data_IF_778732753472
#
_entry.id   IF_778732753472
#
_cell.length_a   1.000
_cell.length_b   1.000
_cell.length_c   1.000
_cell.angle_alpha   90.00
_cell.angle_beta   90.00
_cell.angle_gamma   90.00
#
_symmetry.space_group_name_H-M   'P 1'
#
loop_
_entity.id
_entity.type
_entity.pdbx_description
1 polymer ?
#
# COMPACT_ATOMS: atom_id res chain seq x y z
N UNK A 1 9.42 35.46 1.03
CA UNK A 1 7.94 34.62 0.77
C UNK A 1 8.98 33.38 1.12
N UNK A 2 8.28 32.34 1.44
CA UNK A 2 8.84 30.48 1.45
C UNK A 2 7.96 29.95 0.24
N UNK A 3 8.87 29.35 -0.25
CA UNK A 3 8.57 28.46 -1.49
C UNK A 3 8.41 27.24 -1.15
N UNK A 4 7.61 26.43 -0.71
CA UNK A 4 7.75 24.81 -0.43
C UNK A 4 7.46 24.25 -1.80
N UNK A 5 7.70 22.77 -1.70
CA UNK A 5 7.72 21.65 -2.80
C UNK A 5 6.44 21.19 -3.00
N UNK A 6 5.78 21.14 -3.91
CA UNK A 6 4.21 20.06 -4.19
C UNK A 6 5.17 18.69 -4.08
N UNK A 7 3.62 17.84 -2.75
CA UNK A 7 3.92 16.92 -2.94
C UNK A 7 3.68 15.70 -3.89
N UNK A 8 2.42 16.23 -4.97
CA UNK A 8 2.36 15.37 -5.98
C UNK A 8 3.44 15.53 -7.29
N UNK A 9 4.03 16.91 -7.47
CA UNK A 9 4.67 16.81 -9.12
C UNK A 9 6.27 16.86 -8.82
N UNK A 10 6.30 17.96 -7.13
CA UNK A 10 7.79 17.92 -6.92
C UNK A 10 8.14 19.49 -7.49
N UNK A 11 7.62 20.00 -8.15
CA UNK A 11 7.87 21.53 -8.32
C UNK A 11 7.84 22.35 -7.24
N UNK A 12 8.63 23.50 -6.72
CA UNK A 12 7.99 24.66 -6.43
C UNK A 12 7.37 25.55 -6.15
N UNK A 13 6.21 26.08 -5.12
CA UNK A 13 5.35 26.44 -5.49
C UNK A 13 5.26 27.61 -4.11
N UNK A 14 4.61 28.84 -4.12
CA UNK A 14 4.28 29.66 -2.88
C UNK A 14 3.91 29.06 -1.89
N UNK A 15 4.45 28.94 -0.72
CA UNK A 15 3.50 29.10 0.68
C UNK A 15 2.19 29.20 0.94
N UNK A 16 1.61 30.16 0.41
CA UNK A 16 0.33 30.42 -0.02
C UNK A 16 -0.27 30.48 -0.85
N UNK A 17 -0.13 29.55 -2.11
CA UNK A 17 -1.22 29.23 -2.84
C UNK A 17 -2.26 28.13 -2.41
N UNK A 18 -3.07 28.26 -3.17
CA UNK A 18 -4.57 27.45 -2.69
C UNK A 18 -4.38 25.93 -3.45
N UNK A 19 -3.63 26.33 -4.69
CA UNK A 19 -3.26 25.14 -5.61
C UNK A 19 -1.98 24.84 -6.18
N UNK A 20 -1.45 24.01 -6.62
CA UNK A 20 -0.34 23.71 -6.93
C UNK A 20 -0.48 24.87 -8.98
N UNK A 21 -0.21 25.79 -9.28
CA UNK A 21 -0.14 26.07 -10.15
C UNK A 21 -0.04 25.22 -11.54
N UNK A 22 0.93 24.39 -11.44
CA UNK A 22 1.56 23.55 -12.51
C UNK A 22 0.81 22.15 -12.89
N UNK A 23 0.32 21.77 -11.36
CA UNK A 23 -0.53 20.44 -11.69
C UNK A 23 -1.77 20.30 -11.00
N UNK A 24 -2.09 21.65 -10.63
CA UNK A 24 -3.94 21.81 -9.98
C UNK A 24 -3.89 21.08 -8.37
N UNK A 25 -2.46 20.72 -8.38
CA UNK A 25 -2.67 20.09 -6.73
C UNK A 25 -3.66 20.83 -5.15
N UNK A 26 -4.10 20.45 -4.32
CA UNK A 26 -4.83 21.70 -3.93
C UNK A 26 -3.44 21.25 -2.42
N UNK A 27 -3.15 22.62 -2.14
CA UNK A 27 -2.18 22.73 -1.17
C UNK A 27 -2.50 23.37 0.04
N UNK A 28 -4.13 23.11 0.04
CA UNK A 28 -4.91 23.73 1.35
C UNK A 28 -4.86 22.54 2.70
N UNK A 29 -4.64 23.06 3.78
CA UNK A 29 -4.39 22.06 4.64
C UNK A 29 -4.93 20.63 4.60
N UNK A 30 -6.20 21.34 4.42
CA UNK A 30 -7.63 20.31 4.83
C UNK A 30 -7.42 18.97 3.17
N UNK A 31 -6.70 19.44 2.56
CA UNK A 31 -6.80 18.98 0.39
C UNK A 31 -5.27 17.83 0.92
N UNK A 32 -4.35 18.34 1.48
CA UNK A 32 -3.18 17.36 1.97
C UNK A 32 -3.62 16.74 2.89
N UNK A 33 -4.35 16.75 3.91
CA UNK A 33 -4.50 15.50 5.09
C UNK A 33 -5.46 14.46 4.25
N UNK A 34 -6.42 15.14 3.60
CA UNK A 34 -7.19 14.03 2.88
C UNK A 34 -6.69 13.09 2.17
N UNK A 35 -5.73 13.82 1.01
CA UNK A 35 -4.62 12.93 0.04
C UNK A 35 -3.79 12.24 0.80
N UNK A 36 -3.17 12.57 2.07
CA UNK A 36 -2.48 11.79 2.79
C UNK A 36 -3.04 10.14 3.50
N UNK A 37 -4.65 10.90 3.79
CA UNK A 37 -5.38 9.49 4.43
C UNK A 37 -5.70 8.62 3.00
N UNK A 38 -5.68 8.85 1.78
CA UNK A 38 -6.34 8.05 0.98
C UNK A 38 -4.73 7.54 0.41
N UNK A 39 -3.64 7.76 0.74
CA UNK A 39 -2.00 7.42 0.34
C UNK A 39 -1.91 5.88 1.57
N UNK A 40 -2.33 6.55 2.92
CA UNK A 40 -1.86 5.76 3.89
C UNK A 40 -3.20 4.64 4.00
N UNK A 41 -4.51 4.81 3.10
CA UNK A 41 -5.92 3.77 3.12
C UNK A 41 -5.37 2.43 1.96
N UNK A 42 -5.08 3.27 0.67
CA UNK A 42 -4.21 2.00 -0.10
C UNK A 42 -2.92 1.54 0.03
N UNK A 43 -2.22 1.66 1.36
CA UNK A 43 -1.31 0.98 1.94
C UNK A 43 -1.87 0.02 2.74
N UNK A 44 -2.77 0.35 3.31
CA UNK A 44 -3.04 -0.42 4.50
C UNK A 44 -4.11 -1.56 4.21
N UNK A 45 -5.03 -1.26 3.40
CA UNK A 45 -5.25 -2.16 2.51
C UNK A 45 -4.67 -3.20 1.50
N UNK A 46 -4.09 -3.07 1.34
CA UNK A 46 -2.66 -3.92 0.18
C UNK A 46 -2.23 -4.97 1.37
N UNK A 47 -1.77 -4.04 2.25
CA UNK A 47 -1.23 -4.98 3.49
C UNK A 47 -2.06 -5.81 4.25
N UNK A 48 -3.55 -5.77 4.20
CA UNK A 48 -4.81 -6.52 4.59
C UNK A 48 -5.03 -7.78 4.12
N UNK A 49 -4.79 -7.51 2.38
CA UNK A 49 -5.16 -8.92 1.46
C UNK A 49 -3.90 -9.57 1.77
N UNK A 50 -2.08 -9.01 1.89
CA UNK A 50 -1.51 -10.25 1.85
C UNK A 50 -1.57 -11.04 2.90
N UNK A 51 -1.85 -10.27 4.04
CA UNK A 51 -2.26 -11.34 5.31
C UNK A 51 -3.18 -12.62 5.47
N UNK A 52 -4.06 -12.46 4.20
CA UNK A 52 -5.20 -13.56 3.33
C UNK A 52 -4.42 -15.05 2.71
N UNK A 53 -2.95 -14.40 2.10
CA UNK A 53 -2.04 -15.08 1.47
C UNK A 53 -1.10 -16.28 2.17
N UNK A 54 -1.16 -15.54 3.63
CA UNK A 54 -0.35 -16.44 4.92
C UNK A 54 -1.36 -17.69 4.92
N UNK A 55 -2.50 -17.83 5.41
CA UNK A 55 -3.01 -18.68 5.45
C UNK A 55 -3.24 -19.54 4.70
N UNK A 56 -3.18 -19.10 3.00
CA UNK A 56 -3.15 -20.10 2.03
C UNK A 56 -2.02 -21.29 2.15
N UNK A 57 -1.17 -20.70 2.41
CA UNK A 57 -0.03 -21.12 2.45
C UNK A 57 0.11 -22.29 3.18
N UNK A 58 0.09 -22.04 4.92
CA UNK A 58 -0.12 -22.98 5.72
C UNK A 58 -1.29 -24.30 5.08
N UNK A 59 -2.12 -24.13 4.80
CA UNK A 59 -3.46 -24.82 3.52
C UNK A 59 -2.21 -25.81 2.81
N UNK A 60 -1.61 -25.15 1.72
CA UNK A 60 -0.84 -26.03 1.04
C UNK A 60 0.37 -26.69 1.57
N UNK A 61 0.84 -26.28 2.69
CA UNK A 61 2.24 -26.79 3.48
C UNK A 61 1.17 -28.39 4.13
N UNK A 62 0.28 -28.25 4.35
CA UNK A 62 -0.74 -29.65 5.34
C UNK A 62 -0.81 -30.34 3.99
N UNK A 63 -1.21 -29.98 3.01
CA UNK A 63 -1.74 -30.79 2.12
C UNK A 63 -0.52 -31.60 1.36
N UNK A 64 0.41 -30.75 0.92
CA UNK A 64 1.89 -31.92 0.97
C UNK A 64 2.42 -32.55 2.16
N UNK A 65 2.04 -32.36 2.96
CA UNK A 65 2.86 -33.22 4.00
C UNK A 65 2.11 -34.52 4.35
N UNK A 66 1.04 -34.05 4.06
CA UNK A 66 -0.29 -35.87 3.75
C UNK A 66 0.04 -36.42 3.18
N UNK A 67 0.72 -35.84 1.58
CA UNK A 67 0.86 -36.84 0.46
C UNK A 67 1.88 -37.59 0.69
N UNK A 68 2.89 -36.79 0.78
CA UNK A 68 4.47 -37.29 1.66
C UNK A 68 4.45 -38.77 2.54
N UNK A 69 3.91 -38.42 3.66
CA UNK A 69 3.40 -39.66 4.43
C UNK A 69 2.57 -40.75 3.99
N UNK A 70 1.29 -40.69 2.74
CA UNK A 70 0.81 -41.51 1.84
C UNK A 70 1.82 -41.84 1.40
N UNK A 71 2.53 -41.43 0.68
CA UNK A 71 3.88 -42.06 -0.30
C UNK A 71 4.82 -42.62 0.45
N UNK A 72 5.33 -42.68 1.58
CA UNK A 72 6.15 -43.39 2.11
C UNK A 72 5.52 -44.35 2.71
N UNK A 73 4.24 -44.51 3.38
CA UNK A 73 3.50 -45.44 3.83
C UNK A 73 3.57 -46.60 2.26
N UNK A 74 2.89 -46.56 0.76
CA UNK A 74 3.27 -47.32 0.00
C UNK A 74 4.57 -47.83 -0.40
N UNK A 75 5.45 -47.33 0.07
CA UNK A 75 7.04 -47.60 -0.26
C UNK A 75 7.51 -48.27 0.33
N UNK A 76 6.73 -48.68 1.58
CA UNK A 76 7.05 -49.94 2.76
C UNK A 76 6.27 -51.01 3.27
#
# INVERSE_FOLDING_TARGET
MALIQCPDCGKKVSSEAEKCVRCGFPLQNISLMQYQQSFKKNIAERQALNRQNAKIQLIWLVIFSLIIVIFTWWKN
#
